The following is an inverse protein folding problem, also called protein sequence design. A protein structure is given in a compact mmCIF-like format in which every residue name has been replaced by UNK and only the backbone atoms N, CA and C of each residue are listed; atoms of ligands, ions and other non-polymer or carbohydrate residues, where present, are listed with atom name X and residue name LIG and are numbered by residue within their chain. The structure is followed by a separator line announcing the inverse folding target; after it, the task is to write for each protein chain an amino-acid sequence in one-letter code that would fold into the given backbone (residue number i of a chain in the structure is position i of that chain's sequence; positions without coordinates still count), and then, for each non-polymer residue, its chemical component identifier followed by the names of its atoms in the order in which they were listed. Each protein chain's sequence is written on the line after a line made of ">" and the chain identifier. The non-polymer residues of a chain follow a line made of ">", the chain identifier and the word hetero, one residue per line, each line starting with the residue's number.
data_IF_579239660840
#
_entry.id   IF_579239660840
#
_cell.length_a   1.000
_cell.length_b   1.000
_cell.length_c   1.000
_cell.angle_alpha   90.00
_cell.angle_beta   90.00
_cell.angle_gamma   90.00
#
_symmetry.space_group_name_H-M   'P 1'
#
loop_
_entity.id
_entity.type
_entity.pdbx_description
1 polymer ?
#
# COMPACT_ATOMS: atom_id res chain seq x y z
N UNK A 1 78.21 32.12 -1.33
CA UNK A 1 76.63 32.35 -0.86
C UNK A 1 75.81 31.67 0.19
N UNK A 2 75.48 31.92 1.00
CA UNK A 2 74.89 30.63 2.14
C UNK A 2 73.15 30.68 1.78
N UNK A 3 72.60 29.53 1.42
CA UNK A 3 70.94 29.46 1.51
C UNK A 3 70.78 29.31 2.76
N UNK A 4 69.70 29.62 3.33
CA UNK A 4 69.01 29.41 4.72
C UNK A 4 67.94 28.97 4.30
N UNK A 5 67.82 28.03 5.18
CA UNK A 5 66.24 26.96 5.40
C UNK A 5 65.50 27.64 6.56
N UNK A 6 64.21 28.03 6.18
CA UNK A 6 63.00 28.54 7.24
C UNK A 6 62.24 27.11 7.09
N UNK A 7 62.18 26.13 8.47
CA UNK A 7 61.19 25.13 8.51
C UNK A 7 59.91 25.86 9.36
N UNK A 8 58.68 26.25 8.61
CA UNK A 8 57.73 26.40 9.04
C UNK A 8 57.04 25.34 9.71
N UNK A 9 57.09 25.18 11.21
CA UNK A 9 55.94 23.97 11.76
C UNK A 9 54.68 24.48 12.16
N UNK A 10 53.50 24.21 11.50
CA UNK A 10 52.29 24.23 11.53
C UNK A 10 51.84 22.68 12.41
N UNK A 11 51.64 23.40 13.99
CA UNK A 11 51.21 22.96 14.79
C UNK A 11 49.66 22.60 15.21
N UNK A 12 48.76 22.13 14.04
CA UNK A 12 47.23 21.71 13.93
C UNK A 12 46.88 20.85 15.02
N UNK A 13 46.64 21.70 16.03
CA UNK A 13 45.30 21.13 17.57
C UNK A 13 44.25 20.41 16.62
N UNK A 14 43.84 19.56 16.82
CA UNK A 14 42.89 18.59 16.33
C UNK A 14 42.02 18.15 17.93
N UNK A 15 41.31 18.87 18.18
CA UNK A 15 40.03 18.91 19.58
C UNK A 15 38.86 17.84 18.92
N UNK A 16 38.99 16.74 19.48
CA UNK A 16 38.22 15.58 19.49
C UNK A 16 37.30 15.79 20.35
N UNK A 17 36.48 15.93 20.02
CA UNK A 17 34.72 15.96 20.95
C UNK A 17 34.47 14.52 20.96
N UNK A 18 34.43 14.19 22.02
CA UNK A 18 33.88 12.49 22.31
C UNK A 18 32.49 13.05 22.96
N UNK A 19 31.15 12.65 22.02
CA UNK A 19 30.05 12.29 22.37
C UNK A 19 29.84 11.27 22.58
N UNK A 20 29.42 11.32 23.91
CA UNK A 20 28.99 9.81 24.26
C UNK A 20 27.76 9.90 23.84
N UNK A 21 27.56 8.79 23.23
CA UNK A 21 26.50 8.15 22.60
C UNK A 21 25.47 7.45 23.97
N UNK A 22 24.25 7.35 24.93
CA UNK A 22 24.15 6.32 25.72
C UNK A 22 23.49 5.38 24.71
N UNK A 23 23.80 4.19 24.85
CA UNK A 23 22.96 2.98 24.11
C UNK A 23 22.03 2.50 24.97
N UNK A 24 20.89 3.21 24.06
CA UNK A 24 19.81 2.46 24.70
C UNK A 24 19.56 0.89 24.32
N UNK A 25 19.45 0.12 25.47
CA UNK A 25 19.06 -1.40 25.13
C UNK A 25 17.84 -1.35 24.79
N UNK A 26 17.62 -2.27 24.16
CA UNK A 26 16.26 -2.81 22.98
C UNK A 26 15.64 -4.06 23.78
N UNK A 27 15.49 -3.49 25.06
CA UNK A 27 14.59 -4.58 26.08
C UNK A 27 12.94 -3.97 26.27
N UNK A 28 12.17 -4.76 26.15
CA UNK A 28 10.48 -4.73 26.33
C UNK A 28 9.75 -3.69 25.30
N UNK A 29 10.24 -4.24 24.20
CA UNK A 29 9.07 -3.93 23.27
C UNK A 29 8.49 -5.58 22.87
N UNK A 30 7.47 -5.66 24.09
CA UNK A 30 6.70 -7.61 23.59
C UNK A 30 5.56 -7.03 22.77
N UNK A 31 6.27 -7.12 21.37
CA UNK A 31 4.95 -7.27 20.45
C UNK A 31 4.17 -8.31 20.44
N UNK A 32 3.04 -8.01 20.81
CA UNK A 32 1.61 -9.10 20.69
C UNK A 32 1.49 -9.49 19.29
N UNK A 33 1.68 -10.75 18.75
CA UNK A 33 1.18 -11.27 17.13
C UNK A 33 -0.33 -11.01 16.94
N UNK A 34 -1.17 -10.42 16.35
CA UNK A 34 -2.33 -10.08 15.64
C UNK A 34 -2.52 -11.28 14.79
N UNK A 35 -2.70 -11.71 14.82
CA UNK A 35 -2.99 -12.93 13.48
C UNK A 35 -4.60 -11.93 13.24
N UNK A 36 -4.89 -11.99 12.22
CA UNK A 36 -6.33 -11.70 11.66
C UNK A 36 -6.64 -12.26 10.12
N UNK A 37 -7.62 -13.18 10.59
CA UNK A 37 -8.33 -14.06 9.50
C UNK A 37 -9.38 -13.70 9.01
N UNK A 38 -9.41 -13.54 7.30
CA UNK A 38 -10.45 -12.97 6.69
C UNK A 38 -11.44 -13.93 5.44
N UNK A 39 -12.19 -13.50 5.00
CA UNK A 39 -12.80 -14.48 3.75
C UNK A 39 -12.18 -14.58 2.26
N UNK A 40 -11.84 -13.43 2.00
CA UNK A 40 -10.77 -12.98 1.05
C UNK A 40 -8.93 -12.78 0.97
N UNK A 41 -8.99 -12.43 2.17
CA UNK A 41 -7.48 -12.62 2.43
C UNK A 41 -7.27 -12.74 4.05
N UNK A 42 -6.03 -12.67 4.91
CA UNK A 42 -5.88 -12.98 5.99
C UNK A 42 -4.89 -11.74 5.96
N UNK A 43 -4.62 -10.88 7.12
CA UNK A 43 -3.26 -10.21 7.21
C UNK A 43 -2.71 -10.31 8.70
N UNK A 44 -1.96 -11.11 8.40
CA UNK A 44 -0.54 -11.51 9.59
C UNK A 44 0.16 -10.15 9.76
N UNK A 45 0.29 -9.36 10.18
CA UNK A 45 1.42 -8.22 10.73
C UNK A 45 2.85 -8.43 11.84
N UNK A 46 3.58 -8.82 11.45
CA UNK A 46 4.64 -8.55 12.44
C UNK A 46 4.84 -6.99 12.60
N UNK A 47 5.01 -6.05 13.43
CA UNK A 47 5.15 -4.91 13.74
C UNK A 47 6.70 -4.22 13.46
N UNK A 48 7.50 -5.00 13.05
CA UNK A 48 9.23 -4.69 13.13
C UNK A 48 9.03 -4.31 11.39
N UNK A 49 9.16 -3.21 11.46
CA UNK A 49 10.15 -3.00 9.90
C UNK A 49 8.87 -3.23 8.17
N UNK A 50 7.65 -2.13 8.83
CA UNK A 50 6.58 -2.29 8.18
C UNK A 50 6.33 -3.36 6.86
N UNK A 51 6.94 -4.88 7.43
CA UNK A 51 6.60 -5.14 6.28
C UNK A 51 4.92 -6.50 6.73
N UNK A 52 4.05 -6.92 5.79
CA UNK A 52 2.83 -7.50 6.40
C UNK A 52 2.63 -9.07 5.82
N UNK A 53 2.65 -10.13 6.19
CA UNK A 53 1.89 -11.08 5.41
C UNK A 53 1.21 -11.51 4.97
N UNK A 54 0.48 -11.10 3.65
CA UNK A 54 -1.20 -11.19 3.42
C UNK A 54 -1.29 -12.78 3.04
N UNK A 55 -2.67 -12.97 3.47
CA UNK A 55 -3.08 -14.10 2.90
C UNK A 55 -4.19 -13.93 2.13
N UNK A 56 -4.45 -14.25 0.81
CA UNK A 56 -5.26 -13.99 -0.11
C UNK A 56 -6.12 -15.51 -0.54
N UNK A 57 -7.70 -15.15 -0.07
CA UNK A 57 -7.77 -16.72 -0.41
C UNK A 57 -8.86 -15.85 -1.59
N UNK A 58 -7.93 -16.77 -2.36
CA UNK A 58 -8.25 -16.70 -4.15
C UNK A 58 -9.25 -17.74 -4.79
N UNK A 59 -10.33 -17.66 -5.24
CA UNK A 59 -11.18 -18.35 -6.18
C UNK A 59 -10.69 -18.62 -7.39
N UNK A 60 -10.68 -19.87 -8.27
CA UNK A 60 -10.71 -19.91 -9.64
C UNK A 60 -11.30 -18.84 -10.38
N UNK A 61 -10.29 -18.18 -11.28
CA UNK A 61 -11.18 -17.44 -11.90
C UNK A 61 -10.47 -16.10 -11.69
N UNK A 62 -11.28 -14.71 -11.64
CA UNK A 62 -11.42 -13.27 -11.37
C UNK A 62 -11.35 -13.08 -9.78
N UNK A 63 -10.19 -12.56 -9.16
CA UNK A 63 -10.14 -11.81 -7.64
C UNK A 63 -9.80 -10.35 -8.09
N UNK A 64 -10.50 -9.42 -7.49
CA UNK A 64 -9.91 -8.26 -7.19
C UNK A 64 -9.85 -8.22 -5.28
N UNK A 65 -8.44 -7.62 -5.22
CA UNK A 65 -7.82 -8.51 -3.86
C UNK A 65 -6.78 -7.39 -3.45
N UNK A 66 -6.62 -6.92 -2.39
CA UNK A 66 -5.25 -6.59 -2.28
C UNK A 66 -4.18 -7.02 -2.42
N UNK A 67 -3.31 -6.14 -3.11
CA UNK A 67 -1.59 -6.20 -3.45
C UNK A 67 -0.58 -5.34 -3.35
N UNK A 68 0.47 -5.84 -3.10
CA UNK A 68 1.54 -4.96 -2.58
C UNK A 68 1.95 -4.17 -3.79
N UNK A 69 2.50 -3.12 -3.81
CA UNK A 69 3.02 -2.18 -4.50
C UNK A 69 4.27 -2.93 -5.86
N UNK A 70 4.62 -3.87 -5.61
CA UNK A 70 5.97 -4.71 -6.30
C UNK A 70 5.21 -5.77 -6.94
N UNK A 71 6.37 -6.18 -8.15
CA UNK A 71 5.99 -7.23 -9.26
C UNK A 71 5.19 -8.53 -7.94
N UNK A 72 4.58 -9.28 -8.67
CA UNK A 72 4.44 -10.69 -7.72
C UNK A 72 5.20 -11.57 -7.61
N UNK A 73 6.18 -11.61 -8.26
CA UNK A 73 7.01 -12.62 -8.33
C UNK A 73 7.92 -13.29 -7.19
N UNK A 74 8.45 -11.93 -6.68
CA UNK A 74 9.54 -12.14 -5.35
C UNK A 74 8.99 -12.35 -4.17
N UNK A 75 7.49 -12.27 -3.98
CA UNK A 75 6.84 -12.30 -2.95
C UNK A 75 6.25 -13.27 -2.19
N UNK A 76 6.27 -14.36 -2.81
CA UNK A 76 5.37 -15.72 -2.66
C UNK A 76 6.07 -16.42 -1.05
N UNK A 77 4.88 -16.35 -0.10
CA UNK A 77 5.50 -16.95 1.00
C UNK A 77 5.84 -18.30 0.79
N UNK A 78 6.59 -19.07 2.04
CA UNK A 78 6.35 -20.59 2.20
C UNK A 78 5.25 -21.43 2.60
N UNK A 79 4.55 -22.18 2.15
CA UNK A 79 3.12 -22.85 2.84
C UNK A 79 1.82 -22.18 2.12
N UNK A 80 2.44 -21.42 1.19
CA UNK A 80 1.10 -20.52 -0.09
C UNK A 80 1.17 -22.23 -0.59
N UNK A 81 -0.44 -22.22 -0.89
CA UNK A 81 -1.21 -23.39 -1.72
C UNK A 81 -1.46 -23.05 -3.08
N UNK A 82 -1.19 -21.77 -3.59
CA UNK A 82 -1.53 -21.23 -4.56
C UNK A 82 0.48 -20.92 -4.44
N UNK A 83 1.07 -20.94 -6.43
CA UNK A 83 2.41 -20.30 -6.62
C UNK A 83 2.07 -19.58 -7.53
N UNK A 84 3.04 -18.88 -8.20
CA UNK A 84 2.63 -17.72 -9.16
C UNK A 84 2.90 -18.46 -10.62
N UNK A 85 2.83 -19.97 -10.44
CA UNK A 85 2.44 -21.11 -12.11
C UNK A 85 1.00 -21.12 -11.64
N UNK A 86 0.74 -20.78 -10.45
CA UNK A 86 -1.51 -20.76 -10.79
C UNK A 86 -2.17 -19.86 -10.86
N UNK A 87 -0.90 -18.55 -10.82
CA UNK A 87 -1.61 -17.25 -11.68
C UNK A 87 -1.75 -17.12 -12.75
N UNK A 88 -2.61 -16.83 -13.53
CA UNK A 88 -2.77 -16.35 -14.61
C UNK A 88 -1.97 -14.59 -15.43
N UNK A 89 -2.39 -14.20 -15.02
CA UNK A 89 -2.50 -13.02 -15.12
C UNK A 89 -2.73 -11.85 -13.87
N UNK A 90 -2.38 -10.73 -13.75
CA UNK A 90 -2.17 -9.86 -12.47
C UNK A 90 -2.68 -8.21 -13.54
N UNK A 91 -3.28 -7.86 -13.35
CA UNK A 91 -3.58 -6.46 -13.57
C UNK A 91 -3.14 -5.49 -12.64
N UNK A 92 -3.02 -4.36 -12.63
CA UNK A 92 -2.82 -3.04 -12.34
C UNK A 92 -3.69 -2.05 -12.46
N UNK A 93 -4.81 -0.84 -12.48
CA UNK A 93 -4.85 0.20 -13.06
C UNK A 93 -4.23 1.38 -12.18
N UNK A 94 -3.90 2.14 -13.57
CA UNK A 94 -3.16 3.70 -13.19
C UNK A 94 -4.00 4.60 -13.63
N UNK A 95 -4.86 4.81 -12.65
CA UNK A 95 -5.71 5.76 -12.22
C UNK A 95 -5.85 6.64 -13.30
N UNK A 96 -4.68 7.70 -12.94
CA UNK A 96 -4.44 9.10 -14.25
C UNK A 96 -4.67 9.01 -15.43
N UNK A 97 -4.48 7.50 -16.23
CA UNK A 97 -4.39 7.44 -17.12
C UNK A 97 -5.50 6.62 -17.59
N UNK A 98 -6.40 5.90 -16.51
CA UNK A 98 -7.39 4.78 -16.72
C UNK A 98 -6.96 3.39 -17.74
N UNK A 99 -6.11 3.48 -17.16
CA UNK A 99 -5.73 1.83 -18.14
C UNK A 99 -4.83 0.96 -17.60
N UNK A 100 -5.56 -0.30 -17.93
CA UNK A 100 -5.43 -1.47 -17.19
C UNK A 100 -3.56 -1.70 -17.52
N UNK A 101 -2.97 -2.56 -16.43
CA UNK A 101 -1.70 -2.74 -16.52
C UNK A 101 -1.15 -3.93 -16.75
N UNK A 102 -0.40 -4.96 -17.01
CA UNK A 102 -0.18 -6.29 -16.66
C UNK A 102 1.01 -6.44 -16.18
N UNK A 103 0.85 -6.59 -15.29
CA UNK A 103 1.47 -6.78 -14.09
C UNK A 103 2.66 -8.26 -13.69
N UNK A 104 1.40 -9.65 -14.39
CA UNK A 104 2.17 -10.99 -14.24
C UNK A 104 1.25 -11.21 -15.52
N UNK A 105 2.18 -12.22 -16.23
CA UNK A 105 3.85 -12.68 -16.91
C UNK A 105 4.17 -11.29 -16.79
N UNK A 106 5.96 -11.06 -16.22
CA UNK A 106 6.38 -9.59 -16.25
C UNK A 106 6.28 -9.12 -17.41
N UNK A 107 5.91 -7.76 -17.61
CA UNK A 107 6.06 -7.28 -18.72
C UNK A 107 7.64 -7.44 -19.63
N UNK A 108 7.63 -7.48 -20.57
CA UNK A 108 8.84 -6.93 -21.72
C UNK A 108 9.40 -5.98 -21.54
N UNK A 109 10.76 -5.56 -21.88
CA UNK A 109 11.63 -4.15 -21.60
C UNK A 109 10.95 -3.01 -22.19
N UNK A 110 10.07 -3.00 -23.39
CA UNK A 110 9.67 -1.99 -23.68
C UNK A 110 8.13 -1.80 -23.10
N UNK A 111 7.36 -2.77 -22.65
CA UNK A 111 5.94 -2.67 -22.01
C UNK A 111 6.99 -1.52 -20.30
N UNK A 112 7.62 -2.22 -19.43
CA UNK A 112 8.69 -1.89 -18.54
C UNK A 112 8.76 -0.30 -18.95
N UNK A 113 9.64 0.09 -20.39
CA UNK A 113 9.52 1.40 -20.05
C UNK A 113 8.51 2.12 -20.46
N UNK A 114 7.57 1.67 -20.85
CA UNK A 114 6.33 2.65 -21.19
C UNK A 114 5.38 2.72 -19.94
N UNK A 115 5.91 1.95 -19.00
CA UNK A 115 5.00 2.18 -17.72
C UNK A 115 5.96 3.17 -16.89
N UNK A 116 7.32 2.85 -16.83
CA UNK A 116 7.88 3.90 -16.31
C UNK A 116 7.66 5.60 -16.66
N UNK A 117 7.18 5.49 -17.95
CA UNK A 117 7.48 6.95 -18.72
C UNK A 117 5.72 7.76 -18.17
N UNK A 118 4.61 6.24 -17.91
CA UNK A 118 3.49 6.99 -17.71
C UNK A 118 3.54 7.23 -16.13
N UNK A 119 4.26 5.93 -15.24
CA UNK A 119 3.91 6.37 -13.58
C UNK A 119 5.43 7.80 -13.68
N UNK A 120 6.21 8.59 -14.36
CA UNK A 120 7.15 9.77 -13.40
C UNK A 120 6.44 10.62 -15.01
N UNK A 121 5.79 10.78 -15.52
CA UNK A 121 4.93 11.95 -16.14
C UNK A 121 3.81 12.13 -15.58
N UNK A 122 3.20 11.53 -14.48
CA UNK A 122 1.89 11.22 -13.81
C UNK A 122 1.61 11.41 -12.53
N UNK A 123 3.02 11.02 -11.74
CA UNK A 123 3.03 11.08 -10.30
C UNK A 123 4.12 11.44 -9.74
N UNK A 124 4.02 12.83 -9.30
CA UNK A 124 4.94 13.93 -8.91
C UNK A 124 5.82 13.07 -8.08
N UNK A 125 6.80 13.35 -8.10
CA UNK A 125 8.01 12.29 -7.14
C UNK A 125 8.00 12.44 -5.73
N UNK A 126 7.11 13.91 -5.53
CA UNK A 126 6.50 14.18 -3.67
C UNK A 126 5.36 13.33 -3.85
N UNK A 127 4.69 12.58 -4.39
CA UNK A 127 3.71 11.83 -4.39
C UNK A 127 4.13 10.27 -4.44
N UNK A 128 4.83 9.67 -4.28
CA UNK A 128 4.95 8.32 -4.51
C UNK A 128 4.17 7.68 -3.97
N UNK A 129 3.31 8.42 -2.53
CA UNK A 129 1.88 7.88 -2.34
C UNK A 129 0.99 7.50 -2.89
N UNK A 130 0.86 7.17 -4.29
CA UNK A 130 -0.19 7.00 -4.79
C UNK A 130 -0.18 5.43 -5.72
N UNK A 131 -0.16 4.75 -4.78
CA UNK A 131 -0.07 3.11 -5.03
C UNK A 131 -2.03 2.49 -4.59
N UNK A 132 -1.66 1.98 -6.06
CA UNK A 132 -3.74 1.47 -6.33
C UNK A 132 -3.27 0.52 -5.13
N UNK A 133 -4.22 -0.14 -4.39
CA UNK A 133 -4.13 -0.76 -3.27
C UNK A 133 -5.35 -2.47 -3.84
N UNK A 134 -5.57 -2.51 -4.83
CA UNK A 134 -6.33 -3.51 -5.36
C UNK A 134 -6.07 -3.48 -6.85
N UNK A 135 -5.75 -4.75 -7.01
CA UNK A 135 -5.24 -5.68 -8.77
C UNK A 135 -6.17 -6.77 -9.07
N UNK A 136 -6.44 -7.04 -10.36
CA UNK A 136 -6.88 -7.91 -10.57
C UNK A 136 -5.87 -9.08 -10.80
N UNK A 137 -6.41 -10.78 -9.94
CA UNK A 137 -5.66 -11.84 -10.39
C UNK A 137 -6.69 -12.60 -11.10
N UNK A 138 -6.25 -13.30 -12.04
CA UNK A 138 -6.87 -14.42 -12.29
C UNK A 138 -5.88 -15.70 -11.51
N UNK A 139 -6.77 -16.29 -11.32
CA UNK A 139 -6.26 -17.91 -10.62
C UNK A 139 -6.67 -19.06 -11.21
N UNK A 140 -6.04 -19.60 -11.64
CA UNK A 140 -6.48 -21.40 -12.25
C UNK A 140 -7.09 -22.05 -11.56
N UNK A 141 -6.47 -22.32 -10.16
CA UNK A 141 -7.58 -22.93 -9.31
C UNK A 141 -7.60 -22.08 -7.90
N UNK A 142 -8.36 -22.96 -7.08
CA UNK A 142 -8.67 -21.80 -5.89
C UNK A 142 -7.60 -21.89 -4.80
N UNK A 143 -7.56 -21.53 -3.65
CA UNK A 143 -6.68 -21.80 -2.33
C UNK A 143 -5.93 -20.45 -2.10
N UNK A 144 -5.22 -20.22 -0.92
CA UNK A 144 -4.61 -19.43 -0.50
C UNK A 144 -3.26 -18.91 -0.81
N UNK A 145 -2.95 -18.08 -1.37
CA UNK A 145 -1.86 -16.97 -1.71
C UNK A 145 -1.32 -16.22 -0.74
N UNK A 146 -0.46 -16.99 -0.03
CA UNK A 146 0.47 -16.36 0.91
C UNK A 146 1.66 -14.99 0.50
N UNK A 147 1.60 -13.80 0.45
CA UNK A 147 2.79 -12.89 -0.02
C UNK A 147 3.04 -11.95 1.22
N UNK A 148 4.39 -11.57 0.77
CA UNK A 148 5.15 -10.30 1.78
C UNK A 148 4.50 -8.84 0.90
N UNK A 149 4.05 -7.90 1.94
CA UNK A 149 3.79 -6.64 1.51
C UNK A 149 4.32 -5.45 2.28
N UNK A 150 5.23 -4.51 1.71
CA UNK A 150 5.93 -3.81 2.47
C UNK A 150 5.53 -1.89 2.99
N UNK A 151 3.82 -1.59 2.81
CA UNK A 151 3.16 -0.95 3.27
C UNK A 151 2.01 -1.23 3.45
N UNK A 152 1.03 -0.45 4.24
CA UNK A 152 -0.50 0.16 4.36
C UNK A 152 -0.10 1.54 4.34
N UNK A 153 -1.20 2.00 3.22
CA UNK A 153 -1.44 3.58 3.37
C UNK A 153 -2.60 3.86 3.95
N UNK A 154 -2.96 4.40 5.20
CA UNK A 154 -3.66 5.38 5.78
C UNK A 154 -4.53 6.73 4.77
N UNK A 155 -3.44 6.91 3.51
CA UNK A 155 -3.88 8.32 2.48
C UNK A 155 -3.94 7.24 0.90
N UNK A 156 -5.21 7.76 0.79
CA UNK A 156 -5.39 7.17 -0.48
C UNK A 156 -6.03 7.92 -1.63
N UNK A 157 -5.36 8.45 -2.30
CA UNK A 157 -5.63 9.47 -3.60
C UNK A 157 -6.21 8.83 -4.52
N UNK A 158 -7.81 9.27 -4.62
CA UNK A 158 -8.67 8.75 -5.67
C UNK A 158 -8.66 9.81 -7.06
N UNK A 159 -9.03 9.53 -8.45
CA UNK A 159 -9.03 10.10 -9.30
C UNK A 159 -10.35 10.56 -9.74
N UNK A 160 -11.49 11.31 -10.38
CA UNK A 160 -12.51 11.69 -11.11
C UNK A 160 -12.66 9.97 -11.91
N UNK A 161 -13.94 9.59 -11.69
CA UNK A 161 -14.37 8.11 -12.30
C UNK A 161 -13.85 7.11 -11.51
N UNK A 162 -13.52 6.00 -11.88
CA UNK A 162 -13.00 4.33 -11.68
C UNK A 162 -11.99 4.19 -10.87
N UNK A 163 -11.43 4.09 -9.84
CA UNK A 163 -10.51 3.64 -8.90
C UNK A 163 -10.81 2.37 -8.55
N UNK A 164 -9.84 1.66 -8.38
CA UNK A 164 -9.37 0.11 -7.48
C UNK A 164 -8.82 0.34 -6.21
N UNK A 165 -9.37 0.14 -4.93
CA UNK A 165 -9.19 0.20 -4.05
C UNK A 165 -9.33 -0.74 -3.09
N UNK A 166 -8.51 -1.50 -2.22
CA UNK A 166 -8.21 -2.50 -1.29
C UNK A 166 -8.81 -1.94 -0.19
N UNK A 167 -9.51 -2.87 0.80
CA UNK A 167 -9.70 -2.47 2.02
C UNK A 167 -8.86 -2.71 3.02
N UNK A 168 -8.26 -1.62 4.10
CA UNK A 168 -7.31 -2.33 5.06
C UNK A 168 -7.84 -2.08 6.23
N UNK A 169 -7.16 -2.32 7.28
CA UNK A 169 -7.15 -2.32 8.74
C UNK A 169 -7.67 -1.00 9.40
N UNK A 170 -7.12 -0.03 8.59
CA UNK A 170 -7.72 1.64 9.32
C UNK A 170 -9.23 1.25 8.92
N UNK A 171 -9.75 0.89 8.35
CA UNK A 171 -11.23 1.03 7.86
C UNK A 171 -11.98 -0.01 8.49
N UNK A 172 -11.58 -0.59 9.27
CA UNK A 172 -12.14 -1.89 10.19
C UNK A 172 -13.08 -1.29 11.00
N UNK A 173 -14.52 -1.40 11.36
CA UNK A 173 -16.01 -0.75 11.94
C UNK A 173 -16.11 0.27 11.59
N UNK A 174 -15.69 1.17 10.20
CA UNK A 174 -16.31 2.35 9.67
C UNK A 174 -16.87 1.99 7.94
N UNK A 175 -17.35 3.06 7.85
CA UNK A 175 -18.02 3.02 6.54
C UNK A 175 -17.09 3.72 5.48
N UNK A 176 -17.25 3.53 4.19
CA UNK A 176 -16.78 4.21 3.09
C UNK A 176 -16.85 5.63 3.49
N UNK A 177 -18.16 6.53 4.05
CA UNK A 177 -18.73 7.41 3.65
C UNK A 177 -18.67 8.36 5.49
N UNK A 178 -17.56 7.47 6.33
CA UNK A 178 -16.66 7.90 7.15
C UNK A 178 -15.79 8.35 6.51
N UNK A 179 -15.17 7.44 5.92
CA UNK A 179 -13.57 7.69 5.31
C UNK A 179 -13.11 8.63 4.00
N UNK A 180 -14.52 9.19 3.14
CA UNK A 180 -14.05 9.31 2.01
C UNK A 180 -13.32 11.20 1.78
N UNK A 181 -13.02 11.18 3.05
CA UNK A 181 -12.19 12.93 3.25
C UNK A 181 -12.49 13.57 2.11
N UNK A 182 -12.42 14.22 1.34
CA UNK A 182 -12.53 15.24 0.30
C UNK A 182 -13.43 14.70 -0.98
N UNK A 183 -13.41 13.17 -1.12
CA UNK A 183 -14.07 12.35 -2.09
C UNK A 183 -15.57 12.30 -1.91
N UNK A 184 -16.20 12.67 -3.06
CA UNK A 184 -17.51 12.59 -3.36
C UNK A 184 -17.69 11.02 -4.37
N UNK A 185 -17.70 10.20 -3.47
CA UNK A 185 -18.18 8.43 -3.75
C UNK A 185 -19.72 8.85 -4.86
N UNK A 186 -19.69 8.31 -5.59
CA UNK A 186 -20.59 7.82 -6.51
C UNK A 186 -21.39 6.97 -6.24
N UNK A 187 -20.51 5.76 -6.70
CA UNK A 187 -20.64 4.13 -6.17
C UNK A 187 -19.70 3.84 -5.95
N UNK A 188 -19.89 2.48 -5.65
CA UNK A 188 -18.93 1.38 -4.56
C UNK A 188 -19.55 0.27 -5.20
N UNK A 189 -18.45 -1.01 -5.90
CA UNK A 189 -18.86 -2.55 -6.21
C UNK A 189 -17.73 -3.12 -5.65
N UNK A 190 -18.30 -4.70 -5.39
CA UNK A 190 -17.65 -6.02 -4.82
C UNK A 190 -17.76 -6.19 -5.82
N UNK A 191 -16.46 -7.32 -6.24
CA UNK A 191 -16.62 -7.86 -6.94
C UNK A 191 -16.45 -9.49 -6.57
N UNK A 192 -17.61 -10.54 -6.19
CA UNK A 192 -17.69 -11.69 -6.27
C UNK A 192 -18.29 -12.32 -6.53
N UNK A 193 -17.97 -13.48 -6.50
CA UNK A 193 -18.89 -15.04 -7.75
C UNK A 193 -18.70 -14.58 -9.27
N UNK A 194 -17.98 -14.23 -9.62
CA UNK A 194 -17.87 -13.37 -11.35
C UNK A 194 -18.93 -12.59 -11.53
N UNK A 195 -19.56 -11.27 -10.53
CA UNK A 195 -20.17 -10.52 -10.83
C UNK A 195 -20.31 -9.18 -9.45
N UNK A 196 -20.65 -8.23 -10.40
CA UNK A 196 -20.42 -6.93 -9.26
C UNK A 196 -21.96 -6.91 -8.90
N UNK A 197 -21.09 -6.51 -7.09
CA UNK A 197 -22.13 -6.70 -6.34
C UNK A 197 -22.01 -4.94 -5.49
N UNK A 198 -23.04 -4.02 -5.59
CA UNK A 198 -23.37 -2.80 -5.14
C UNK A 198 -23.04 -3.11 -3.44
N UNK A 199 -22.25 -2.36 -3.35
CA UNK A 199 -21.40 -2.05 -1.51
C UNK A 199 -21.94 -0.93 -1.55
N UNK A 200 -22.78 -1.08 0.04
CA UNK A 200 -23.63 0.18 0.72
C UNK A 200 -22.39 0.66 1.37
N UNK A 201 -22.47 2.09 0.83
CA UNK A 201 -21.20 3.60 1.38
C UNK A 201 -21.75 3.78 3.11
N UNK A 202 -22.71 3.51 3.51
CA UNK A 202 -23.19 3.11 4.99
C UNK A 202 -22.45 1.74 5.81
N UNK A 203 -22.74 0.86 5.16
CA UNK A 203 -22.15 -0.50 5.36
C UNK A 203 -20.85 -0.21 6.29
N UNK A 204 -20.98 -0.51 7.58
CA UNK A 204 -19.43 -0.95 8.18
C UNK A 204 -18.17 -1.74 7.97
N UNK A 205 -17.61 -1.64 7.76
CA UNK A 205 -16.42 -2.84 6.83
C UNK A 205 -16.45 -3.55 8.12
N UNK A 206 -16.52 -4.63 8.09
CA UNK A 206 -16.29 -5.95 8.97
C UNK A 206 -14.74 -6.41 8.94
N UNK A 207 -13.83 -7.17 10.07
CA UNK A 207 -13.39 -7.52 9.82
C UNK A 207 -13.40 -8.66 8.43
N UNK A 208 -13.72 -9.39 7.87
CA UNK A 208 -14.26 -9.71 6.92
C UNK A 208 -14.07 -9.28 5.80
N UNK A 209 -14.55 -8.09 5.35
CA UNK A 209 -14.48 -7.61 4.58
C UNK A 209 -12.72 -7.27 4.25
N UNK A 210 -11.92 -7.17 5.16
CA UNK A 210 -10.31 -6.87 4.92
C UNK A 210 -10.06 -7.68 3.87
N UNK A 211 -8.99 -6.91 3.00
CA UNK A 211 -7.96 -7.29 1.89
C UNK A 211 -9.08 -7.32 0.90
N UNK A 212 -10.10 -7.54 0.39
CA UNK A 212 -10.84 -7.54 -0.54
C UNK A 212 -10.67 -6.16 -1.15
N UNK A 213 -10.81 -6.25 -2.39
CA UNK A 213 -10.78 -4.65 -3.62
C UNK A 213 -12.15 -4.25 -3.77
N UNK A 214 -12.60 -2.78 -3.98
CA UNK A 214 -13.80 -2.78 -4.20
C UNK A 214 -13.25 -1.73 -4.92
N UNK A 215 -14.03 -1.37 -6.23
CA UNK A 215 -14.45 -0.56 -7.41
C UNK A 215 -14.97 0.48 -7.11
N UNK A 216 -14.61 1.83 -6.95
CA UNK A 216 -14.99 3.07 -6.28
C UNK A 216 -15.39 3.98 -6.74
N UNK A 217 -16.13 4.70 -7.85
CA UNK A 217 -16.27 5.63 -8.78
C UNK A 217 -16.68 6.63 -8.10
N UNK A 218 -15.98 7.96 -8.04
CA UNK A 218 -15.69 9.08 -7.55
C UNK A 218 -16.26 10.27 -8.54
N UNK A 219 -16.68 11.45 -8.02
CA UNK A 219 -17.17 12.41 -9.23
C UNK A 219 -16.04 13.62 -8.88
N UNK A 220 -14.91 13.77 -8.38
CA UNK A 220 -13.81 14.68 -8.38
C UNK A 220 -12.66 13.65 -8.28
N UNK A 221 -11.42 14.55 -8.30
CA UNK A 221 -9.89 14.17 -7.63
C UNK A 221 -9.71 14.68 -6.42
N UNK A 222 -9.12 13.71 -5.58
CA UNK A 222 -9.82 13.25 -4.05
C UNK A 222 -8.98 12.70 -2.95
N UNK A 223 -8.75 13.04 -1.93
CA UNK A 223 -8.05 12.22 -1.03
C UNK A 223 -8.98 11.31 -0.01
N UNK A 224 -8.81 10.39 0.15
CA UNK A 224 -9.73 9.28 1.33
C UNK A 224 -8.59 9.25 2.46
N UNK A 225 -8.98 9.20 3.87
CA UNK A 225 -7.85 9.00 4.75
C UNK A 225 -8.75 7.80 5.83
N UNK A 226 -7.57 7.58 6.01
CA UNK A 226 -7.87 6.37 7.20
C UNK A 226 -7.92 6.88 8.76
N UNK A 227 -8.14 6.72 9.52
CA UNK A 227 -8.69 6.93 11.15
C UNK A 227 -8.02 7.88 11.77
N UNK A 228 -7.14 8.93 10.71
CA UNK A 228 -6.67 10.23 11.26
C UNK A 228 -7.97 11.18 11.40
N UNK A 229 -8.52 11.07 12.85
CA UNK A 229 -9.34 12.01 13.34
C UNK A 229 -9.63 13.67 12.54
N UNK A 230 -10.38 13.41 12.15
CA UNK A 230 -10.24 14.83 11.30
C UNK A 230 -10.66 16.02 12.70
N UNK A 231 -9.23 16.50 12.71
CA UNK A 231 -9.38 17.35 13.89
C UNK A 231 -9.27 18.28 13.68
N UNK A 232 -11.02 18.46 13.47
CA UNK A 232 -11.22 20.07 13.59
C UNK A 232 -10.94 20.43 14.68
N UNK A 233 -10.07 21.82 14.55
CA UNK A 233 -9.67 22.59 16.01
C UNK A 233 -11.15 22.70 16.70
N UNK A 234 -11.08 23.10 17.83
CA UNK A 234 -12.20 22.88 18.77
C UNK A 234 -12.63 24.63 17.87
N UNK A 235 -14.45 24.44 18.07
CA UNK A 235 -15.06 25.70 17.65
C UNK A 235 -14.50 26.77 18.28
N UNK A 236 -14.32 27.87 18.33
CA UNK A 236 -13.83 28.91 19.12
C UNK A 236 -15.24 29.38 20.19
N UNK A 237 -14.90 29.92 21.05
CA UNK A 237 -16.30 30.30 21.71
C UNK A 237 -17.36 31.37 20.95
N UNK A 238 -18.27 31.13 21.18
CA UNK A 238 -19.56 32.15 20.31
C UNK A 238 -19.23 33.50 21.37
N UNK A 239 -18.68 34.75 20.84
CA UNK A 239 -19.11 36.18 21.37
C UNK A 239 -20.12 36.59 22.48
#
# INVERSE_FOLDING_TARGET
>A
MKKLSIISCFVFLLVSSIVFASEIEPSDFSFHDETVTFNSATIEGYRSYQQYDIFLNLTRGWNLVMAGTSFFDEYVLPGSELGMKDIEVVFGIFPASKQYIPLHPQPDEKQQEKLKKIISSTIPEEREEIKTTAKWIFAKKSGILKLKSSVFYDVIALWDGWNLVALNTFLEDASLNDYKGSCKILKAYEFKDNRWIRWDLDKAIEKSDLGKGLAIKTGNDCVMYGSEEKMTPPALPED
#
